data_IF_564536369190
#
_entry.id   IF_564536369190
#
_cell.length_a   1.000
_cell.length_b   1.000
_cell.length_c   1.000
_cell.angle_alpha   90.00
_cell.angle_beta   90.00
_cell.angle_gamma   90.00
#
_symmetry.space_group_name_H-M   'P 1'
#
loop_
_entity.id
_entity.type
_entity.pdbx_description
1 polymer ?
#
# COMPACT_ATOMS: atom_id res chain seq x y z
N UNK A 1 -88.46 43.95 28.33
CA UNK A 1 -87.49 44.19 28.87
C UNK A 1 -86.90 43.65 29.91
N UNK A 2 -87.13 43.39 31.00
CA UNK A 2 -86.82 42.65 32.66
C UNK A 2 -86.18 41.09 31.83
N UNK A 3 -87.00 40.51 30.82
CA UNK A 3 -86.49 39.53 30.94
C UNK A 3 -85.30 39.00 29.97
N UNK A 4 -85.30 40.00 29.47
CA UNK A 4 -83.75 40.34 28.61
C UNK A 4 -82.89 40.62 29.49
N UNK A 5 -82.84 41.40 30.24
CA UNK A 5 -81.95 41.95 30.98
C UNK A 5 -81.53 40.48 32.30
N UNK A 6 -82.28 39.65 32.42
CA UNK A 6 -82.35 38.72 33.10
C UNK A 6 -81.23 38.02 32.26
N UNK A 7 -81.57 37.37 31.25
CA UNK A 7 -81.10 36.21 30.29
C UNK A 7 -79.43 37.07 29.79
N UNK A 8 -79.21 38.64 30.09
CA UNK A 8 -78.06 38.79 29.51
C UNK A 8 -77.43 38.70 30.88
N UNK A 9 -77.62 38.73 32.05
CA UNK A 9 -76.90 38.70 33.42
C UNK A 9 -76.74 37.42 33.53
N UNK A 10 -77.46 36.26 32.83
CA UNK A 10 -77.04 35.28 33.31
C UNK A 10 -75.89 34.42 32.43
N UNK A 11 -76.33 35.12 31.05
CA UNK A 11 -75.07 35.12 30.18
C UNK A 11 -73.76 35.87 30.46
N UNK A 12 -73.72 36.82 30.72
CA UNK A 12 -72.67 37.16 31.42
C UNK A 12 -71.72 36.48 32.83
N UNK A 13 -72.51 35.92 33.34
CA UNK A 13 -72.26 34.83 34.72
C UNK A 13 -71.58 33.71 34.12
N UNK A 14 -72.03 32.98 33.21
CA UNK A 14 -71.36 31.90 32.73
C UNK A 14 -70.47 32.05 32.12
N UNK A 15 -70.72 33.69 31.08
CA UNK A 15 -68.82 33.97 30.28
C UNK A 15 -68.00 34.42 31.49
N UNK A 16 -68.22 34.62 32.79
CA UNK A 16 -66.90 34.88 33.67
C UNK A 16 -66.44 33.68 34.17
N UNK A 17 -67.27 32.98 34.34
CA UNK A 17 -66.88 31.39 34.82
C UNK A 17 -66.29 30.56 33.89
N UNK A 18 -66.88 30.31 32.58
CA UNK A 18 -65.82 29.87 31.76
C UNK A 18 -64.07 30.52 31.21
N UNK A 19 -64.64 32.14 31.57
CA UNK A 19 -63.25 32.64 31.64
C UNK A 19 -62.18 32.41 32.50
N UNK A 20 -62.75 32.03 33.57
CA UNK A 20 -62.04 31.82 34.71
C UNK A 20 -61.58 30.57 34.84
N UNK A 21 -61.99 29.23 34.03
CA UNK A 21 -61.94 28.40 33.89
C UNK A 21 -60.78 28.00 33.13
N UNK A 22 -60.81 28.62 31.65
CA UNK A 22 -59.98 28.69 30.83
C UNK A 22 -58.68 29.28 31.70
N UNK A 23 -58.95 30.48 32.39
CA UNK A 23 -57.70 31.09 32.34
C UNK A 23 -56.92 30.26 33.80
N UNK A 24 -57.64 29.21 34.13
CA UNK A 24 -57.13 27.83 35.48
C UNK A 24 -56.49 26.95 34.32
N UNK A 25 -57.02 26.60 33.35
CA UNK A 25 -56.34 25.81 32.40
C UNK A 25 -55.25 26.02 31.81
N UNK A 26 -54.93 27.24 31.46
CA UNK A 26 -54.30 27.80 30.61
C UNK A 26 -52.79 27.71 31.78
N UNK A 27 -53.43 28.00 33.33
CA UNK A 27 -52.11 28.40 34.13
C UNK A 27 -51.21 26.80 34.62
N UNK A 28 -51.92 25.99 34.73
CA UNK A 28 -51.60 25.10 34.76
C UNK A 28 -50.87 23.90 33.33
N UNK A 29 -51.48 24.56 32.17
CA UNK A 29 -50.58 23.75 31.14
C UNK A 29 -49.27 24.75 30.99
N UNK A 30 -49.15 25.88 31.25
CA UNK A 30 -48.24 26.68 31.56
C UNK A 30 -47.35 26.59 32.46
N UNK A 31 -47.50 25.34 33.89
CA UNK A 31 -46.71 24.66 34.72
C UNK A 31 -46.18 23.74 34.07
N UNK A 32 -47.14 22.64 33.43
CA UNK A 32 -46.64 21.57 33.06
C UNK A 32 -45.41 21.63 32.22
N UNK A 33 -45.59 22.29 30.79
CA UNK A 33 -44.61 22.99 29.77
C UNK A 33 -43.41 23.58 30.58
N UNK A 34 -43.51 24.08 31.63
CA UNK A 34 -42.46 24.30 32.59
C UNK A 34 -41.32 23.45 32.91
N UNK A 35 -42.11 22.48 33.39
CA UNK A 35 -41.79 21.16 34.42
C UNK A 35 -41.22 20.35 33.24
N UNK A 36 -41.51 20.27 31.70
CA UNK A 36 -41.20 19.16 30.85
C UNK A 36 -40.00 19.93 30.32
N UNK A 37 -39.96 21.59 30.04
CA UNK A 37 -38.61 22.45 29.54
C UNK A 37 -37.25 22.16 30.42
N UNK A 38 -37.60 21.94 31.71
CA UNK A 38 -36.78 21.84 32.32
C UNK A 38 -36.53 20.22 32.82
N UNK A 39 -37.18 19.37 32.64
CA UNK A 39 -36.07 18.10 32.52
C UNK A 39 -35.82 17.50 31.16
N UNK A 40 -36.20 18.17 29.78
CA UNK A 40 -35.85 18.28 28.51
C UNK A 40 -33.90 19.18 28.88
N UNK A 41 -34.55 19.96 29.49
CA UNK A 41 -32.89 21.03 29.82
C UNK A 41 -31.74 19.66 30.33
N UNK A 42 -31.92 19.11 31.66
CA UNK A 42 -31.12 17.96 32.12
C UNK A 42 -31.04 17.19 31.09
N UNK A 43 -31.84 16.51 30.52
CA UNK A 43 -31.48 15.36 29.62
C UNK A 43 -30.70 16.04 28.14
N UNK A 44 -30.65 17.21 27.62
CA UNK A 44 -29.64 18.10 26.57
C UNK A 44 -28.44 18.07 27.58
N UNK A 45 -28.25 18.58 28.68
CA UNK A 45 -26.89 18.40 29.50
C UNK A 45 -26.09 17.09 29.64
N UNK A 46 -26.74 16.43 30.38
CA UNK A 46 -26.22 14.60 30.26
C UNK A 46 -26.04 14.18 29.13
N UNK A 47 -26.39 13.96 27.74
CA UNK A 47 -26.22 14.06 26.57
C UNK A 47 -24.92 14.87 26.32
N UNK A 48 -24.93 16.05 26.03
CA UNK A 48 -23.41 16.70 26.46
C UNK A 48 -22.88 16.33 26.30
N UNK A 49 -22.95 15.55 27.65
CA UNK A 49 -21.82 15.69 28.81
C UNK A 49 -20.84 14.04 28.40
N UNK A 50 -22.21 13.12 27.99
CA UNK A 50 -21.67 11.82 27.18
C UNK A 50 -21.21 12.49 25.90
N UNK A 51 -21.73 13.24 24.96
CA UNK A 51 -20.98 13.10 24.03
C UNK A 51 -19.58 13.65 23.77
N UNK A 52 -19.31 14.47 25.07
CA UNK A 52 -17.77 15.61 25.60
C UNK A 52 -17.11 14.13 25.30
N UNK A 53 -17.30 12.82 26.75
CA UNK A 53 -16.46 12.07 26.78
C UNK A 53 -16.33 10.80 25.62
N UNK A 54 -17.13 10.69 24.57
CA UNK A 54 -16.95 10.14 23.65
C UNK A 54 -16.21 10.77 22.63
N UNK A 55 -15.92 11.74 22.45
CA UNK A 55 -15.69 12.37 21.93
C UNK A 55 -13.89 12.44 21.74
N UNK A 56 -13.16 12.40 23.50
CA UNK A 56 -12.49 12.04 24.04
C UNK A 56 -11.58 10.87 23.61
N UNK A 57 -12.40 9.64 23.97
CA UNK A 57 -11.91 8.45 23.54
C UNK A 57 -12.19 8.20 22.49
N UNK A 58 -12.45 8.90 20.97
CA UNK A 58 -12.85 8.69 19.89
C UNK A 58 -11.03 8.91 19.20
N UNK A 59 -10.81 10.46 20.09
CA UNK A 59 -9.52 10.94 19.91
C UNK A 59 -8.29 10.10 20.27
N UNK A 60 -8.42 9.59 21.57
CA UNK A 60 -7.65 8.67 21.65
C UNK A 60 -7.33 7.75 21.06
N UNK A 61 -8.87 6.66 20.60
CA UNK A 61 -7.97 5.82 19.73
C UNK A 61 -7.42 5.55 18.47
N UNK A 62 -7.80 6.83 17.86
CA UNK A 62 -7.42 7.46 16.35
C UNK A 62 -6.10 7.91 16.93
N UNK A 63 -5.40 8.35 17.92
CA UNK A 63 -4.03 8.80 18.15
C UNK A 63 -3.44 7.34 18.37
N UNK A 64 -3.92 6.41 18.97
CA UNK A 64 -3.26 5.16 18.96
C UNK A 64 -3.15 4.44 17.80
N UNK A 65 -4.28 4.56 16.92
CA UNK A 65 -4.30 4.07 15.44
C UNK A 65 -3.56 4.60 14.79
N UNK A 66 -2.83 6.07 14.67
CA UNK A 66 -1.80 5.93 13.68
C UNK A 66 -0.55 6.04 14.31
N UNK A 67 -0.13 5.82 15.97
CA UNK A 67 1.12 5.06 16.12
C UNK A 67 1.10 3.95 15.46
N UNK A 68 0.10 2.93 15.85
CA UNK A 68 0.22 1.65 15.62
C UNK A 68 0.50 1.67 13.58
N UNK A 69 -0.63 2.14 13.00
CA UNK A 69 0.10 2.41 11.54
C UNK A 69 0.82 2.51 11.34
N UNK A 70 1.79 3.44 11.67
CA UNK A 70 3.09 3.84 11.34
C UNK A 70 4.46 2.65 11.92
N UNK A 71 4.26 2.22 13.07
CA UNK A 71 4.57 1.43 13.21
C UNK A 71 4.66 0.23 12.68
N UNK A 72 3.31 -0.54 11.90
CA UNK A 72 3.32 -1.42 10.85
C UNK A 72 4.02 -1.32 9.83
N UNK A 73 3.57 -0.41 9.54
CA UNK A 73 4.49 0.48 8.21
C UNK A 73 5.90 0.13 7.96
N UNK A 74 6.46 0.78 9.64
CA UNK A 74 8.07 1.01 10.02
C UNK A 74 8.62 -0.96 9.49
N UNK A 75 7.91 -1.82 10.01
CA UNK A 75 7.74 -3.26 10.49
C UNK A 75 7.75 -4.32 9.35
N UNK A 76 7.10 -3.48 8.11
CA UNK A 76 6.55 -4.02 6.39
C UNK A 76 7.95 -3.56 6.16
N UNK A 77 8.37 -2.31 5.87
CA UNK A 77 9.60 -1.79 5.34
C UNK A 77 11.12 -2.71 5.88
N UNK A 78 11.05 -3.03 6.49
CA UNK A 78 12.12 -3.58 7.59
C UNK A 78 12.21 -5.06 6.67
N UNK A 79 10.56 -5.90 6.76
CA UNK A 79 11.17 -6.77 6.36
C UNK A 79 11.15 -6.76 4.83
N UNK A 80 10.63 -6.07 4.52
CA UNK A 80 10.73 -6.13 2.56
C UNK A 80 12.51 -5.54 2.50
N UNK A 81 13.00 -5.14 2.82
CA UNK A 81 14.69 -4.58 3.54
C UNK A 81 15.20 -5.60 3.29
N UNK A 82 14.47 -6.65 4.26
CA UNK A 82 15.92 -7.62 5.12
C UNK A 82 15.39 -8.94 4.17
N UNK A 83 14.33 -9.19 3.63
CA UNK A 83 13.64 -10.07 2.12
C UNK A 83 14.97 -9.75 0.76
N UNK A 84 14.85 -8.75 0.55
CA UNK A 84 15.22 -8.40 -0.38
C UNK A 84 16.89 -8.33 -0.50
N UNK A 85 17.52 -8.10 0.79
CA UNK A 85 18.90 -8.68 1.20
C UNK A 85 19.15 -10.22 0.69
N UNK A 86 18.42 -10.87 1.41
CA UNK A 86 18.41 -12.02 1.36
C UNK A 86 17.93 -12.78 -0.20
N UNK A 87 17.20 -12.56 -0.60
CA UNK A 87 17.09 -12.96 -2.49
C UNK A 87 18.19 -12.33 -3.11
N UNK A 88 18.99 -10.91 -2.31
CA UNK A 88 19.90 -10.63 -3.47
C UNK A 88 21.02 -11.38 -3.15
N UNK A 89 21.55 -12.32 -2.00
CA UNK A 89 22.44 -12.90 -1.46
C UNK A 89 22.26 -14.29 -2.30
N UNK A 90 21.48 -14.89 -2.21
CA UNK A 90 20.62 -16.26 -3.32
C UNK A 90 21.06 -16.14 -4.47
N UNK A 91 20.50 -15.21 -4.98
CA UNK A 91 20.96 -15.00 -6.52
C UNK A 91 22.54 -14.35 -6.18
N UNK A 92 22.84 -14.14 -5.93
CA UNK A 92 24.26 -12.78 -5.72
C UNK A 92 25.42 -13.53 -7.43
N UNK A 93 25.66 -14.83 -7.58
CA UNK A 93 26.19 -15.55 -7.95
C UNK A 93 25.62 -16.05 -9.52
N UNK A 94 24.34 -15.34 -9.98
CA UNK A 94 23.49 -16.07 -10.66
C UNK A 94 23.63 -15.10 -11.61
N UNK A 95 24.04 -16.00 -12.98
CA UNK A 95 23.79 -15.37 -14.52
C UNK A 95 22.45 -15.78 -15.43
N UNK A 96 22.11 -14.56 -15.69
CA UNK A 96 20.85 -14.93 -16.90
C UNK A 96 21.38 -15.00 -18.26
N UNK A 97 21.46 -16.36 -18.46
CA UNK A 97 22.17 -16.38 -20.50
C UNK A 97 20.83 -16.65 -21.32
N UNK A 98 20.26 -15.61 -22.42
CA UNK A 98 19.66 -15.53 -23.52
C UNK A 98 20.54 -15.96 -24.78
N UNK A 99 19.23 -16.77 -25.57
CA UNK A 99 20.06 -17.06 -26.67
C UNK A 99 20.81 -18.20 -27.10
N UNK A 100 20.08 -19.03 -26.11
CA UNK A 100 20.59 -20.63 -25.62
C UNK A 100 19.53 -21.55 -26.56
N UNK A 101 19.72 -22.44 -27.41
CA UNK A 101 18.60 -23.43 -27.68
C UNK A 101 19.37 -24.74 -27.22
N UNK A 102 18.96 -25.21 -26.11
CA UNK A 102 19.62 -26.23 -25.76
C UNK A 102 18.76 -27.98 -25.63
N UNK A 103 18.45 -28.68 -26.33
CA UNK A 103 17.63 -30.12 -26.00
C UNK A 103 18.57 -30.77 -24.49
N UNK A 104 18.78 -30.02 -23.36
CA UNK A 104 19.70 -30.59 -22.39
C UNK A 104 18.44 -31.37 -21.63
N UNK A 105 18.07 -32.52 -21.57
CA UNK A 105 17.20 -33.21 -20.70
C UNK A 105 18.19 -33.32 -19.41
N UNK A 106 18.81 -33.31 -18.95
CA UNK A 106 19.80 -33.29 -17.55
C UNK A 106 21.18 -32.35 -17.40
N UNK A 107 20.92 -31.83 -15.67
CA UNK A 107 20.98 -30.73 -15.11
C UNK A 107 22.69 -30.58 -15.50
N UNK A 108 23.63 -32.08 -15.49
CA UNK A 108 24.62 -31.93 -15.66
C UNK A 108 25.41 -31.92 -17.46
N UNK A 109 24.40 -32.08 -18.10
CA UNK A 109 24.83 -31.82 -19.70
C UNK A 109 24.67 -30.56 -19.85
N UNK A 110 24.20 -29.78 -19.18
CA UNK A 110 23.85 -28.23 -19.24
C UNK A 110 25.03 -27.76 -18.78
N UNK A 111 25.59 -27.74 -17.58
CA UNK A 111 26.64 -27.28 -16.84
C UNK A 111 27.73 -27.23 -18.04
N UNK A 112 28.34 -29.05 -18.15
CA UNK A 112 29.43 -28.50 -19.09
C UNK A 112 29.55 -28.16 -20.66
N UNK A 113 28.18 -27.88 -21.08
CA UNK A 113 27.89 -26.83 -22.16
C UNK A 113 28.08 -25.85 -22.00
N UNK A 114 27.83 -24.60 -20.66
CA UNK A 114 27.56 -23.95 -19.96
C UNK A 114 29.33 -23.29 -19.85
N UNK A 115 29.91 -24.54 -19.19
CA UNK A 115 31.15 -24.25 -19.05
C UNK A 115 32.22 -23.82 -20.34
N UNK A 116 31.96 -24.98 -21.74
CA UNK A 116 32.68 -24.86 -22.74
C UNK A 116 32.05 -23.50 -23.28
N UNK A 117 30.74 -23.08 -23.56
CA UNK A 117 30.44 -22.00 -23.96
C UNK A 117 31.53 -20.98 -23.52
N UNK A 118 30.97 -20.51 -22.06
CA UNK A 118 31.94 -19.42 -21.51
C UNK A 118 33.51 -19.76 -21.94
N UNK A 119 34.05 -20.77 -22.30
CA UNK A 119 35.68 -20.87 -21.92
C UNK A 119 35.84 -20.60 -23.73
N UNK A 120 34.83 -20.64 -24.76
CA UNK A 120 34.92 -20.68 -26.03
C UNK A 120 35.01 -19.11 -26.41
N UNK A 121 33.51 -18.46 -25.86
CA UNK A 121 33.58 -17.15 -26.23
C UNK A 121 34.02 -16.27 -25.11
N UNK A 122 34.24 -16.47 -24.30
CA UNK A 122 34.89 -15.38 -23.18
C UNK A 122 36.72 -16.03 -23.07
N UNK A 123 36.91 -16.71 -23.43
CA UNK A 123 38.16 -17.54 -23.19
C UNK A 123 38.41 -17.39 -21.76
N UNK A 124 37.43 -17.17 -20.72
CA UNK A 124 37.74 -17.93 -19.34
C UNK A 124 37.23 -19.04 -19.01
N UNK A 125 38.19 -19.71 -17.99
CA UNK A 125 37.74 -20.94 -17.61
C UNK A 125 36.90 -20.48 -15.89
N UNK A 126 35.90 -20.82 -16.18
CA UNK A 126 35.06 -20.72 -14.81
C UNK A 126 34.38 -22.26 -14.31
N UNK A 127 34.70 -22.42 -13.12
CA UNK A 127 33.25 -23.37 -12.85
C UNK A 127 32.31 -23.10 -12.33
N UNK A 128 31.14 -24.01 -12.86
CA UNK A 128 29.67 -23.41 -12.59
C UNK A 128 29.18 -24.34 -11.55
N UNK A 129 28.59 -23.96 -10.99
CA UNK A 129 27.80 -24.89 -9.03
C UNK A 129 26.85 -25.59 -9.77
N UNK A 130 25.92 -25.20 -10.58
CA UNK A 130 24.74 -25.19 -10.84
C UNK A 130 23.82 -24.45 -12.28
N UNK A 131 23.10 -25.51 -13.06
CA UNK A 131 22.90 -24.59 -14.39
C UNK A 131 21.21 -25.41 -14.49
N UNK A 132 20.03 -24.66 -14.67
CA UNK A 132 18.92 -24.81 -14.99
C UNK A 132 18.36 -23.96 -15.80
N UNK A 133 17.49 -25.07 -17.36
CA UNK A 133 16.70 -24.18 -18.04
C UNK A 133 15.53 -23.81 -17.65
N UNK A 134 15.13 -22.19 -18.18
CA UNK A 134 13.92 -21.34 -17.73
C UNK A 134 13.11 -21.04 -19.39
N UNK A 135 12.62 -21.71 -20.01
CA UNK A 135 12.13 -21.66 -21.21
C UNK A 135 13.04 -21.96 -21.93
N UNK A 136 12.63 -21.98 -23.33
CA UNK A 136 13.19 -22.57 -24.83
C UNK A 136 14.25 -21.82 -25.11
N UNK A 137 15.26 -20.65 -24.48
CA UNK A 137 16.00 -20.19 -25.33
C UNK A 137 16.97 -19.36 -23.79
N UNK A 138 16.26 -19.43 -22.54
CA UNK A 138 17.25 -18.84 -21.46
C UNK A 138 17.55 -20.27 -20.54
N UNK A 139 18.13 -19.46 -19.52
CA UNK A 139 18.80 -20.35 -18.31
C UNK A 139 19.49 -19.63 -17.50
N UNK A 140 19.07 -20.21 -16.03
CA UNK A 140 19.94 -19.78 -14.82
C UNK A 140 21.41 -20.33 -14.54
N UNK A 141 22.32 -19.32 -14.21
CA UNK A 141 23.88 -20.36 -14.06
C UNK A 141 24.19 -19.35 -12.67
N UNK A 142 24.51 -20.62 -11.65
CA UNK A 142 25.08 -20.24 -10.66
C UNK A 142 26.39 -20.53 -10.38
N UNK A 143 27.54 -19.79 -10.96
CA UNK A 143 29.03 -19.45 -10.47
C UNK A 143 29.56 -20.15 -9.00
N UNK A 144 30.01 -20.70 -8.91
CA UNK A 144 30.74 -21.31 -8.06
C UNK A 144 31.49 -19.94 -6.96
N UNK A 145 32.37 -19.03 -7.89
CA UNK A 145 32.98 -17.97 -7.40
C UNK A 145 32.20 -16.25 -7.89
N UNK A 146 31.86 -15.25 -6.85
CA UNK A 146 31.56 -14.06 -7.44
C UNK A 146 32.75 -13.77 -8.44
N UNK A 147 34.25 -13.96 -8.19
CA UNK A 147 34.70 -13.14 -9.25
C UNK A 147 34.60 -13.10 -10.56
N UNK A 148 34.35 -14.66 -10.33
CA UNK A 148 33.80 -15.04 -12.28
C UNK A 148 32.69 -14.72 -12.87
N UNK A 149 31.72 -14.61 -12.14
CA UNK A 149 31.19 -13.93 -12.53
C UNK A 149 30.94 -12.12 -12.72
N UNK A 150 32.04 -11.80 -11.74
CA UNK A 150 32.18 -10.30 -12.12
C UNK A 150 32.96 -10.12 -13.75
N UNK A 151 34.10 -10.95 -13.97
CA UNK A 151 35.10 -11.54 -15.52
C UNK A 151 33.85 -11.72 -16.13
N UNK A 152 32.71 -12.34 -16.04
CA UNK A 152 31.76 -12.46 -17.53
C UNK A 152 31.04 -11.42 -17.74
N UNK A 153 30.83 -10.89 -16.66
CA UNK A 153 30.30 -9.52 -17.16
C UNK A 153 31.20 -8.58 -17.53
N UNK A 154 32.37 -8.03 -17.14
CA UNK A 154 33.09 -7.70 -18.14
C UNK A 154 33.40 -7.45 -19.51
N UNK A 155 34.14 -9.13 -19.82
CA UNK A 155 33.64 -9.62 -21.05
C UNK A 155 32.49 -9.67 -21.43
N UNK A 156 31.98 -9.38 -21.34
CA UNK A 156 30.35 -10.02 -22.34
C UNK A 156 30.18 -8.95 -23.46
N UNK A 157 30.97 -7.83 -23.28
CA UNK A 157 31.14 -7.03 -24.67
C UNK A 157 31.69 -8.04 -25.90
N UNK A 158 32.58 -8.47 -25.86
CA UNK A 158 32.87 -9.38 -26.78
C UNK A 158 31.50 -10.58 -27.29
N UNK A 159 30.72 -10.98 -27.10
CA UNK A 159 29.61 -11.28 -26.82
C UNK A 159 28.38 -10.64 -28.33
N UNK A 160 29.09 -8.67 -28.49
CA UNK A 160 28.46 -7.96 -29.33
C UNK A 160 28.45 -8.60 -30.27
N UNK A 161 26.67 -9.19 -31.23
CA UNK A 161 26.52 -9.26 -32.95
C UNK A 161 26.30 -10.73 -32.32
N UNK A 162 26.81 -11.06 -31.68
CA UNK A 162 26.18 -12.68 -31.17
C UNK A 162 24.83 -12.69 -30.76
N UNK A 163 24.09 -13.49 -31.05
CA UNK A 163 22.29 -13.84 -30.15
C UNK A 163 22.52 -14.18 -28.63
N UNK A 164 23.18 -14.25 -27.81
CA UNK A 164 23.51 -15.19 -27.56
C UNK A 164 23.52 -13.53 -25.88
N UNK A 165 22.78 -13.65 -25.14
CA UNK A 165 22.94 -12.33 -24.24
C UNK A 165 23.30 -12.97 -22.79
N UNK A 166 24.10 -12.40 -22.18
CA UNK A 166 24.97 -13.08 -20.86
C UNK A 166 24.29 -11.74 -19.73
N UNK A 167 23.23 -11.45 -18.92
CA UNK A 167 23.18 -10.38 -17.63
C UNK A 167 23.47 -11.03 -16.46
N UNK A 168 23.18 -10.29 -15.38
CA UNK A 168 23.13 -10.80 -13.82
C UNK A 168 21.50 -10.83 -13.62
N UNK A 169 21.73 -12.24 -12.77
CA UNK A 169 20.21 -12.39 -12.36
C UNK A 169 20.29 -11.50 -11.21
N UNK A 170 18.86 -10.26 -11.24
CA UNK A 170 18.42 -9.59 -10.53
C UNK A 170 17.68 -9.39 -9.57
N UNK A 171 16.84 -9.36 -8.81
CA UNK A 171 15.67 -9.40 -8.14
C UNK A 171 14.83 -8.55 -8.49
N UNK A 172 13.83 -9.31 -8.33
CA UNK A 172 12.21 -7.92 -8.62
C UNK A 172 12.70 -6.22 -8.67
N UNK A 173 13.05 -5.82 -7.33
CA UNK A 173 13.32 -4.87 -7.31
C UNK A 173 14.44 -4.20 -8.15
N UNK A 174 15.84 -4.72 -8.39
CA UNK A 174 16.79 -4.54 -9.04
C UNK A 174 16.04 -4.27 -10.47
N UNK A 175 15.46 -5.25 -10.79
CA UNK A 175 14.65 -5.72 -12.40
C UNK A 175 14.33 -3.88 -12.85
N UNK A 176 13.30 -3.88 -11.82
CA UNK A 176 12.37 -2.47 -12.45
C UNK A 176 13.12 -1.25 -11.87
N UNK A 177 14.35 -0.90 -11.24
CA UNK A 177 15.13 0.17 -10.98
C UNK A 177 15.71 -0.16 -12.71
N UNK A 178 16.30 -1.30 -12.91
CA UNK A 178 17.10 -1.19 -14.48
C UNK A 178 15.99 -0.99 -15.29
N UNK A 179 15.22 -1.45 -15.64
CA UNK A 179 14.05 -1.00 -16.51
C UNK A 179 14.52 0.46 -16.88
N UNK A 180 13.34 1.08 -15.66
CA UNK A 180 13.65 2.57 -15.16
C UNK A 180 14.40 3.45 -15.75
N UNK A 181 15.70 2.85 -15.65
CA UNK A 181 17.21 3.35 -15.95
C UNK A 181 17.37 3.16 -17.67
N UNK A 182 16.83 2.03 -18.24
CA UNK A 182 16.96 1.73 -19.41
C UNK A 182 16.01 2.95 -20.31
N UNK A 183 14.81 3.04 -19.67
CA UNK A 183 13.71 3.75 -20.40
C UNK A 183 14.56 5.57 -20.54
N UNK A 184 15.09 6.01 -19.49
CA UNK A 184 15.55 7.16 -19.28
C UNK A 184 16.67 7.13 -20.46
N UNK A 185 17.33 6.17 -20.24
CA UNK A 185 18.42 6.01 -21.26
C UNK A 185 18.28 6.34 -22.39
N UNK A 186 16.90 5.89 -23.21
CA UNK A 186 16.46 5.61 -24.13
C UNK A 186 15.74 6.85 -24.75
N UNK A 187 15.23 7.65 -23.83
CA UNK A 187 14.75 9.11 -24.18
C UNK A 187 15.73 10.08 -24.22
N UNK A 188 16.73 9.89 -23.20
CA UNK A 188 18.15 10.65 -23.82
C UNK A 188 19.07 10.39 -24.79
N UNK A 189 18.96 9.40 -25.36
CA UNK A 189 19.41 8.85 -26.68
C UNK A 189 18.48 9.59 -27.47
N UNK A 190 17.56 9.56 -27.55
CA UNK A 190 16.41 10.07 -28.61
C UNK A 190 16.59 12.01 -28.45
N UNK A 191 16.95 12.58 -27.83
CA UNK A 191 17.42 13.39 -27.50
C UNK A 191 18.92 14.01 -28.13
N UNK A 192 19.49 13.00 -28.86
CA UNK A 192 21.10 13.48 -29.35
C UNK A 192 22.17 13.04 -28.33
N UNK A 193 21.66 12.20 -27.15
CA UNK A 193 22.80 12.46 -25.77
C UNK A 193 23.47 10.66 -26.16
N UNK A 194 25.01 10.65 -25.92
CA UNK A 194 25.84 9.75 -25.77
C UNK A 194 25.44 9.49 -24.07
N UNK A 195 24.73 8.10 -24.19
CA UNK A 195 24.17 7.34 -22.77
C UNK A 195 24.76 5.83 -22.24
N UNK A 196 25.40 5.32 -21.23
CA UNK A 196 25.63 4.07 -21.03
C UNK A 196 25.25 3.81 -19.75
N UNK A 197 24.68 2.61 -19.69
CA UNK A 197 23.89 2.10 -18.55
C UNK A 197 25.31 0.81 -18.24
N UNK A 198 25.81 0.90 -17.16
CA UNK A 198 26.79 -0.22 -16.90
C UNK A 198 26.69 -1.21 -15.74
N UNK A 199 27.09 -1.86 -15.23
CA UNK A 199 27.05 -2.53 -14.19
C UNK A 199 27.49 -1.99 -13.08
N UNK A 200 27.66 -1.49 -11.94
CA UNK A 200 28.60 -1.34 -10.55
C UNK A 200 28.80 -2.42 -9.81
#
# INVERSE_FOLDING_TARGET
MEEVKEMLHEFNKSLKEDMAEIKREIKNDIKEIREDIKDMKKEIQKSKEEMGSMVEEITQVKAEWDKEKEAVYSRIKEAEDRMEKIERQKIRNNLLITGITMDAQNDSILEEAMEKMIEQELMLKTKIKKAHKIGQERCIVEMAEWGDKVKILKEKAKLRGKDIFIEADLTKHEQKIQKHMRDVAREEKKKGNVVKVGYQ
#
